data_IF_042743336760
#
_entry.id   IF_042743336760
#
_cell.length_a   1.000
_cell.length_b   1.000
_cell.length_c   1.000
_cell.angle_alpha   90.00
_cell.angle_beta   90.00
_cell.angle_gamma   90.00
#
_symmetry.space_group_name_H-M   'P 1'
#
loop_
_entity.id
_entity.type
_entity.pdbx_description
1 polymer ?
#
# COMPACT_ATOMS: atom_id res chain seq x y z
N UNK A 1 1.96 37.22 -22.91
CA UNK A 1 1.30 36.46 -21.28
C UNK A 1 1.73 34.99 -21.85
N UNK A 2 1.42 34.52 -22.54
CA UNK A 2 1.59 32.90 -22.60
C UNK A 2 2.89 31.85 -22.06
N UNK A 3 3.69 32.45 -22.51
CA UNK A 3 4.90 31.69 -22.01
C UNK A 3 5.21 31.09 -19.80
N UNK A 4 4.65 32.42 -19.42
CA UNK A 4 4.96 32.43 -18.28
C UNK A 4 3.72 31.90 -17.36
N UNK A 5 2.36 31.37 -17.88
CA UNK A 5 1.45 30.77 -17.63
C UNK A 5 1.59 29.48 -17.97
N UNK A 6 2.19 28.77 -19.04
CA UNK A 6 2.99 27.72 -19.32
C UNK A 6 3.79 26.79 -18.02
N UNK A 7 4.93 27.49 -17.73
CA UNK A 7 5.35 27.44 -16.62
C UNK A 7 5.14 27.33 -15.60
N UNK A 8 4.33 28.43 -15.03
CA UNK A 8 3.55 28.11 -13.60
C UNK A 8 2.82 26.88 -13.65
N UNK A 9 2.17 26.50 -15.09
CA UNK A 9 1.82 24.74 -15.02
C UNK A 9 2.40 24.20 -14.92
N UNK A 10 3.22 24.15 -15.38
CA UNK A 10 4.31 23.12 -15.56
C UNK A 10 5.18 22.95 -13.83
N UNK A 11 5.10 23.47 -12.86
CA UNK A 11 5.85 23.78 -11.88
C UNK A 11 4.26 23.23 -10.70
N UNK A 12 3.69 23.73 -10.92
CA UNK A 12 2.24 23.30 -10.49
C UNK A 12 1.99 21.76 -10.26
N UNK A 13 2.06 21.19 -11.78
CA UNK A 13 1.80 20.03 -12.03
C UNK A 13 2.90 18.91 -11.40
N UNK A 14 3.86 19.44 -11.30
CA UNK A 14 5.31 18.57 -10.59
C UNK A 14 5.43 18.61 -9.40
N UNK A 15 4.74 19.99 -8.75
CA UNK A 15 4.46 19.90 -7.41
C UNK A 15 3.32 19.34 -6.81
N UNK A 16 2.42 18.83 -7.44
CA UNK A 16 0.94 17.89 -7.16
C UNK A 16 1.73 16.23 -7.54
N UNK A 17 2.56 16.43 -8.83
CA UNK A 17 2.79 14.51 -8.95
C UNK A 17 4.27 14.85 -7.77
N UNK A 18 4.61 15.56 -7.11
CA UNK A 18 5.95 14.69 -6.21
C UNK A 18 5.09 14.87 -4.81
N UNK A 19 3.77 15.53 -4.34
CA UNK A 19 2.90 15.02 -3.10
C UNK A 19 2.32 14.05 -3.53
N UNK A 20 1.41 13.83 -4.44
CA UNK A 20 0.99 12.37 -4.80
C UNK A 20 2.11 11.11 -4.92
N UNK A 21 3.34 11.75 -5.30
CA UNK A 21 4.47 10.53 -5.27
C UNK A 21 5.13 10.34 -3.38
N UNK A 22 4.88 11.48 -3.22
CA UNK A 22 5.07 11.26 -1.81
C UNK A 22 3.96 10.91 -0.53
N UNK A 23 2.77 10.78 -0.86
CA UNK A 23 1.72 10.21 0.20
C UNK A 23 0.63 9.59 -0.28
N UNK A 24 0.42 9.19 -1.55
CA UNK A 24 -0.24 7.84 -2.11
C UNK A 24 0.82 6.30 -2.19
N UNK A 25 1.80 7.00 -3.10
CA UNK A 25 2.51 6.21 -3.46
C UNK A 25 3.61 5.62 -2.54
N UNK A 26 3.68 6.37 -1.65
CA UNK A 26 4.30 5.97 -0.06
C UNK A 26 3.82 5.00 0.41
N UNK A 27 2.59 5.07 0.83
CA UNK A 27 1.34 3.61 0.88
C UNK A 27 1.37 2.14 0.46
N UNK A 28 1.27 2.95 -0.98
CA UNK A 28 1.17 1.49 -2.18
C UNK A 28 2.42 0.67 -1.98
N UNK A 29 3.79 1.81 -1.83
CA UNK A 29 4.72 0.69 -2.51
C UNK A 29 5.45 0.45 -1.27
N UNK A 30 5.61 0.66 0.15
CA UNK A 30 6.32 -0.18 0.87
C UNK A 30 5.13 -1.51 1.36
N UNK A 31 3.56 -1.81 1.21
CA UNK A 31 3.09 -3.04 1.45
C UNK A 31 3.43 -3.94 1.05
N UNK A 32 4.22 -3.74 -0.33
CA UNK A 32 4.79 -5.55 -1.18
C UNK A 32 6.20 -6.19 -0.53
N UNK A 33 6.72 -5.04 0.22
CA UNK A 33 8.47 -5.17 0.92
C UNK A 33 7.99 -5.89 2.10
N UNK A 34 7.11 -5.52 2.77
CA UNK A 34 6.10 -6.29 4.24
C UNK A 34 5.80 -7.65 3.87
N UNK A 35 4.99 -7.38 3.11
CA UNK A 35 3.91 -8.57 2.33
C UNK A 35 4.75 -9.79 2.18
N UNK A 36 5.40 -9.41 1.67
CA UNK A 36 6.75 -10.15 1.05
C UNK A 36 7.49 -11.13 1.78
N UNK A 37 7.99 -10.12 3.25
CA UNK A 37 8.79 -10.66 4.28
C UNK A 37 7.90 -11.60 4.92
N UNK A 38 6.55 -11.29 5.16
CA UNK A 38 5.38 -11.98 6.15
C UNK A 38 4.81 -13.25 5.60
N UNK A 39 5.56 -13.65 4.13
CA UNK A 39 4.79 -14.83 3.03
C UNK A 39 6.03 -15.81 3.47
N UNK A 40 7.37 -15.14 3.63
CA UNK A 40 8.50 -16.25 4.41
C UNK A 40 9.01 -16.02 5.88
N UNK A 41 7.68 -15.83 6.98
CA UNK A 41 8.16 -15.41 8.05
C UNK A 41 7.86 -17.03 8.70
N UNK A 42 7.97 -17.68 9.66
CA UNK A 42 7.58 -18.90 10.09
C UNK A 42 6.30 -18.83 10.81
N UNK A 43 5.50 -17.73 10.52
CA UNK A 43 4.32 -18.22 10.32
C UNK A 43 3.24 -18.73 9.36
N UNK A 44 3.87 -18.52 7.97
CA UNK A 44 3.36 -19.71 7.12
C UNK A 44 3.86 -20.96 6.72
N UNK A 45 5.56 -20.94 7.48
CA UNK A 45 6.02 -22.28 7.20
C UNK A 45 6.40 -22.26 5.76
N UNK A 46 6.13 -21.64 5.04
CA UNK A 46 6.77 -21.55 3.64
C UNK A 46 8.41 -21.86 3.62
N UNK A 47 8.91 -22.54 2.92
CA UNK A 47 10.22 -22.30 2.63
C UNK A 47 10.65 -21.78 1.24
N UNK A 48 11.28 -20.65 1.60
CA UNK A 48 11.98 -19.95 0.72
C UNK A 48 12.63 -20.73 -0.98
N UNK A 49 12.22 -21.43 -1.47
CA UNK A 49 12.04 -22.10 -2.64
C UNK A 49 11.99 -21.27 -3.89
N UNK A 50 12.62 -21.81 -4.81
CA UNK A 50 12.42 -20.89 -6.40
C UNK A 50 11.08 -20.96 -6.92
N UNK A 51 10.03 -22.08 -6.85
CA UNK A 51 9.22 -21.77 -6.99
C UNK A 51 8.12 -21.31 -6.22
N UNK A 52 8.24 -21.16 -4.50
CA UNK A 52 7.43 -20.43 -3.86
C UNK A 52 7.83 -18.60 -3.70
N UNK A 53 9.09 -18.08 -4.18
CA UNK A 53 9.60 -17.04 -4.30
C UNK A 53 8.73 -16.48 -5.92
N UNK A 54 8.80 -17.81 -7.05
CA UNK A 54 8.26 -16.83 -8.11
C UNK A 54 6.16 -16.88 -8.15
N UNK A 55 5.93 -17.95 -7.31
CA UNK A 55 4.42 -17.91 -7.04
C UNK A 55 4.61 -16.55 -6.49
N UNK A 56 4.67 -16.38 -5.33
CA UNK A 56 4.06 -15.22 -4.20
C UNK A 56 4.66 -14.09 -4.92
N UNK A 57 5.90 -14.16 -5.64
CA UNK A 57 6.05 -12.81 -6.13
C UNK A 57 4.96 -12.49 -7.41
N UNK A 58 4.81 -13.73 -8.50
CA UNK A 58 3.03 -13.44 -9.41
C UNK A 58 2.19 -12.87 -8.93
N UNK A 59 1.88 -13.56 -7.48
CA UNK A 59 0.70 -13.21 -6.97
C UNK A 59 0.45 -11.89 -6.41
N UNK A 60 1.66 -10.85 -5.93
CA UNK A 60 1.77 -9.82 -5.43
C UNK A 60 1.56 -9.34 -6.76
N UNK A 61 2.13 -9.15 -7.37
CA UNK A 61 2.26 -8.21 -8.55
C UNK A 61 0.64 -8.83 -9.21
N UNK A 62 0.53 -9.40 -9.55
CA UNK A 62 -1.44 -9.83 -10.22
C UNK A 62 -2.44 -9.30 -9.26
N UNK A 63 -2.30 -9.26 -8.36
CA UNK A 63 -3.31 -8.93 -7.01
C UNK A 63 -3.16 -7.37 -7.30
N UNK A 64 -1.79 -6.91 -6.54
CA UNK A 64 -1.44 -4.78 -7.51
C UNK A 64 -2.02 -5.12 -8.51
N UNK A 65 -1.88 -5.28 -9.83
CA UNK A 65 -2.40 -5.22 -10.72
C UNK A 65 -4.09 -5.12 -11.07
N UNK A 66 -4.68 -5.81 -10.46
CA UNK A 66 -6.07 -6.53 -10.41
C UNK A 66 -6.35 -5.45 -9.09
N UNK A 67 -6.42 -5.21 -7.92
CA UNK A 67 -6.89 -4.77 -7.35
C UNK A 67 -6.65 -2.99 -7.39
N UNK A 68 -5.46 -2.67 -7.60
CA UNK A 68 -5.31 -1.02 -7.11
C UNK A 68 -5.41 -0.59 -8.76
N UNK A 69 -4.98 -1.30 -9.59
CA UNK A 69 -5.34 -0.67 -11.08
C UNK A 69 -6.48 -0.95 -11.77
N UNK A 70 -6.86 -2.11 -12.23
CA UNK A 70 -7.95 -2.67 -12.69
C UNK A 70 -9.26 -2.18 -11.87
N UNK A 71 -9.31 -2.56 -10.34
CA UNK A 71 -10.83 -2.53 -9.87
C UNK A 71 -10.86 -1.15 -9.77
N UNK A 72 -9.92 -0.83 -8.99
CA UNK A 72 -10.15 0.92 -8.72
C UNK A 72 -10.33 1.89 -9.97
N UNK A 73 -10.02 1.48 -10.84
CA UNK A 73 -10.18 2.40 -12.15
C UNK A 73 -11.35 1.86 -12.76
N UNK A 74 -11.44 1.12 -12.91
CA UNK A 74 -13.22 0.43 -13.31
C UNK A 74 -14.25 0.70 -12.33
N UNK A 75 -14.02 0.12 -11.31
CA UNK A 75 -15.52 0.53 -10.46
C UNK A 75 -15.46 1.66 -9.48
N UNK A 76 -14.15 2.06 -9.03
CA UNK A 76 -13.88 3.37 -8.06
C UNK A 76 -13.83 4.37 -8.15
N UNK A 77 -13.55 4.45 -9.25
CA UNK A 77 -13.59 5.74 -10.05
C UNK A 77 -14.60 6.43 -10.56
N UNK A 78 -15.36 5.34 -11.05
CA UNK A 78 -16.64 5.47 -11.55
C UNK A 78 -17.63 5.63 -10.44
N UNK A 79 -17.43 5.34 -9.80
CA UNK A 79 -18.64 5.72 -8.10
C UNK A 79 -18.12 6.71 -7.82
N UNK A 80 -18.53 7.99 -8.38
CA UNK A 80 -18.22 9.28 -7.63
C UNK A 80 -20.05 10.00 -7.33
N UNK A 81 -20.20 10.63 -6.02
CA UNK A 81 -20.91 11.40 -5.87
C UNK A 81 -20.76 12.91 -5.93
N UNK A 82 -20.95 13.75 -7.08
CA UNK A 82 -20.54 15.14 -7.59
C UNK A 82 -18.75 15.41 -7.15
N UNK A 83 -18.16 14.46 -7.61
CA UNK A 83 -16.41 14.46 -7.39
C UNK A 83 -16.23 13.91 -6.62
N UNK A 84 -16.94 13.53 -5.09
CA UNK A 84 -16.34 13.00 -4.27
C UNK A 84 -16.58 11.39 -4.20
N UNK A 85 -15.26 10.69 -3.56
CA UNK A 85 -14.96 9.56 -3.71
C UNK A 85 -14.90 8.45 -2.27
N UNK A 86 -15.33 7.51 -2.08
CA UNK A 86 -14.56 6.70 -0.76
C UNK A 86 -16.10 6.38 -0.14
N UNK A 87 -15.81 5.81 0.87
CA UNK A 87 -16.99 4.84 1.63
C UNK A 87 -18.20 5.96 2.20
N UNK A 88 -17.88 6.92 2.31
CA UNK A 88 -18.66 7.87 2.92
C UNK A 88 -19.70 8.80 1.70
N UNK A 89 -19.00 8.57 0.88
CA UNK A 89 -19.71 9.28 -0.37
C UNK A 89 -20.74 8.38 -1.42
N UNK A 90 -19.98 6.99 -1.15
CA UNK A 90 -20.78 6.08 -1.47
C UNK A 90 -22.10 5.43 -0.88
N UNK A 91 -21.77 5.65 0.66
CA UNK A 91 -22.93 5.53 1.90
C UNK A 91 -23.91 6.75 1.12
N UNK A 92 -23.53 8.09 1.03
CA UNK A 92 -24.65 9.05 0.60
C UNK A 92 -25.20 8.63 -0.69
N UNK A 93 -24.38 8.37 -1.82
CA UNK A 93 -25.34 8.31 -2.88
C UNK A 93 -26.00 7.10 -3.00
N UNK A 94 -26.00 5.79 -2.39
CA UNK A 94 -27.19 4.64 -1.43
C UNK A 94 -28.13 5.57 -1.09
N UNK A 95 -28.10 6.17 -0.06
CA UNK A 95 -29.48 6.96 0.46
C UNK A 95 -30.38 8.16 -0.38
N UNK A 96 -29.06 8.51 -1.41
CA UNK A 96 -29.82 9.53 -2.29
C UNK A 96 -30.72 8.98 -2.69
N UNK A 97 -32.22 9.78 -3.02
CA UNK A 97 -33.56 9.56 -3.73
C UNK A 97 -34.29 8.22 -2.92
N UNK A 98 -34.02 7.37 -2.00
CA UNK A 98 -34.61 6.68 -1.82
C UNK A 98 -35.03 6.97 -0.17
N UNK A 99 -36.67 6.14 -0.04
CA UNK A 99 -36.82 6.57 1.51
C UNK A 99 -36.22 5.90 2.77
N UNK A 100 -35.68 7.11 3.42
CA UNK A 100 -34.51 6.58 4.83
C UNK A 100 -35.42 5.39 5.84
N UNK A 101 -36.65 5.16 6.74
CA UNK A 101 -36.87 4.31 6.91
C UNK A 101 -37.10 2.66 6.43
N UNK A 102 -36.98 2.70 4.86
CA UNK A 102 -37.24 1.40 4.21
C UNK A 102 -35.77 1.34 3.88
N UNK A 103 -35.15 1.43 3.68
CA UNK A 103 -33.56 1.13 2.76
C UNK A 103 -32.54 2.28 3.53
N UNK A 104 -32.50 2.51 4.49
CA UNK A 104 -31.50 3.59 4.99
C UNK A 104 -30.77 3.03 6.28
N UNK A 105 -31.52 1.53 6.87
CA UNK A 105 -30.65 0.85 8.32
C UNK A 105 -30.08 0.37 7.80
N UNK A 106 -29.48 -0.65 6.18
CA UNK A 106 -28.84 -1.57 5.58
C UNK A 106 -27.47 -1.23 5.67
N UNK A 107 -28.07 0.53 4.85
CA UNK A 107 -26.37 1.19 3.78
C UNK A 107 -25.99 1.82 4.84
N UNK A 108 -26.71 2.40 5.99
CA UNK A 108 -26.03 3.21 7.18
C UNK A 108 -25.14 1.90 7.70
N UNK A 109 -25.77 0.93 8.14
CA UNK A 109 -24.62 -0.13 8.42
C UNK A 109 -23.52 -0.54 8.17
N UNK A 110 -24.12 -0.52 6.45
CA UNK A 110 -22.77 -1.10 5.94
C UNK A 110 -21.46 0.50 5.84
N UNK A 111 -21.72 1.51 5.56
CA UNK A 111 -21.18 2.29 5.80
C UNK A 111 -20.28 2.62 7.06
N UNK A 112 -21.63 2.30 8.11
CA UNK A 112 -20.36 2.30 8.98
C UNK A 112 -19.04 1.28 9.39
N UNK A 113 -19.22 0.25 8.93
CA UNK A 113 -18.63 -0.65 8.65
C UNK A 113 -17.76 -0.38 7.70
N UNK A 114 -18.02 -0.18 6.53
CA UNK A 114 -16.85 0.53 5.77
C UNK A 114 -16.04 1.58 6.56
N UNK A 115 -16.55 2.54 7.50
CA UNK A 115 -16.31 3.39 7.89
C UNK A 115 -15.01 3.01 9.13
N UNK A 116 -15.60 2.22 9.76
CA UNK A 116 -14.72 1.24 10.69
C UNK A 116 -13.35 0.91 9.95
N UNK A 117 -13.86 0.12 9.37
CA UNK A 117 -12.47 -0.55 8.09
C UNK A 117 -11.93 0.29 8.01
N UNK A 118 -12.02 1.32 7.94
CA UNK A 118 -11.22 2.81 6.84
C UNK A 118 -10.02 2.85 8.40
N UNK A 119 -10.81 3.66 9.43
CA UNK A 119 -10.22 3.98 10.49
C UNK A 119 -9.15 2.80 11.17
N UNK A 120 -9.82 1.59 11.35
CA UNK A 120 -8.82 0.38 11.35
C UNK A 120 -7.57 0.58 10.24
N UNK A 121 -7.58 0.48 8.77
CA UNK A 121 -6.41 0.47 8.14
C UNK A 121 -5.52 2.03 8.36
N UNK A 122 -6.01 3.43 8.57
CA UNK A 122 -5.46 4.13 8.90
C UNK A 122 -4.76 4.43 10.34
N UNK A 123 -5.08 3.63 11.12
CA UNK A 123 -4.02 3.41 12.39
C UNK A 123 -3.47 1.98 12.50
N UNK A 124 -3.47 0.92 11.68
CA UNK A 124 -2.80 0.14 11.56
C UNK A 124 -1.55 0.17 10.63
N UNK A 125 -1.45 0.89 9.58
CA UNK A 125 -0.57 1.15 8.37
C UNK A 125 0.67 1.94 8.79
N UNK A 126 0.31 2.88 10.10
CA UNK A 126 2.01 3.60 10.23
C UNK A 126 2.34 2.56 11.65
N UNK A 127 1.33 2.28 12.18
CA UNK A 127 2.52 1.52 13.02
C UNK A 127 3.02 -0.22 12.51
N UNK A 128 3.04 -0.29 11.48
CA UNK A 128 3.12 -1.74 10.65
C UNK A 128 4.01 -1.11 9.80
N UNK A 129 4.27 -0.16 9.09
CA UNK A 129 5.63 0.22 8.40
C UNK A 129 6.46 0.70 8.80
N UNK A 130 6.27 1.45 10.45
CA UNK A 130 7.39 1.93 10.55
C UNK A 130 8.16 0.69 12.17
N UNK A 131 6.96 -0.32 12.57
CA UNK A 131 7.39 -1.64 13.23
C UNK A 131 8.61 -2.36 11.81
N UNK A 132 7.65 -2.68 10.43
CA UNK A 132 8.68 -3.32 9.93
C UNK A 132 10.00 -2.48 9.42
N UNK A 133 9.97 -1.25 9.32
CA UNK A 133 11.25 -0.41 9.32
C UNK A 133 12.32 -0.40 10.13
N UNK A 134 11.74 -0.72 11.24
CA UNK A 134 12.94 -0.38 12.27
C UNK A 134 12.91 -2.22 12.51
N UNK A 135 12.30 -3.44 12.30
CA UNK A 135 13.28 -4.95 12.15
C UNK A 135 14.00 -4.75 10.93
N UNK A 136 14.18 -3.59 9.99
CA UNK A 136 15.18 -4.11 9.04
C UNK A 136 16.54 -3.96 9.87
N UNK A 137 16.66 -3.00 11.13
CA UNK A 137 18.21 -2.64 11.30
C UNK A 137 18.54 -3.90 12.11
N UNK A 138 17.33 -5.04 12.39
CA UNK A 138 17.44 -6.45 13.19
C UNK A 138 18.35 -7.44 12.21
N UNK A 139 18.30 -7.33 10.73
CA UNK A 139 18.83 -7.83 9.71
C UNK A 139 20.51 -7.66 10.00
N UNK A 140 21.42 -6.08 10.14
CA UNK A 140 22.44 -6.16 10.32
C UNK A 140 22.82 -6.25 11.54
N UNK A 141 22.28 -6.42 13.19
CA UNK A 141 22.42 -6.93 14.33
C UNK A 141 21.91 -7.14 15.12
N UNK A 142 21.59 -8.77 15.18
CA UNK A 142 20.51 -9.45 16.25
C UNK A 142 20.27 -9.19 17.55
N UNK A 143 21.19 -8.40 18.05
CA UNK A 143 21.31 -8.03 19.73
C UNK A 143 20.71 -6.98 19.80
N UNK A 144 19.53 -6.29 18.68
CA UNK A 144 19.04 -4.95 19.15
C UNK A 144 17.21 -5.26 19.12
N UNK A 145 17.10 -6.80 19.16
CA UNK A 145 15.90 -7.10 18.92
C UNK A 145 14.72 -6.80 20.18
N UNK A 146 15.37 -6.44 21.35
CA UNK A 146 14.91 -5.96 22.60
C UNK A 146 15.02 -4.59 22.13
N UNK A 147 14.98 -3.43 21.20
CA UNK A 147 14.90 -1.94 21.50
C UNK A 147 13.67 -2.21 20.07
N UNK A 148 13.57 -2.89 19.43
CA UNK A 148 12.67 -2.73 17.69
C UNK A 148 11.16 -1.86 18.50
N UNK A 149 10.37 -2.90 19.57
CA UNK A 149 9.25 -1.89 19.95
C UNK A 149 9.66 -0.45 20.80
N UNK A 150 10.43 -0.32 21.73
CA UNK A 150 10.71 0.95 22.14
C UNK A 150 10.70 2.03 21.02
N UNK A 151 11.88 1.94 20.15
CA UNK A 151 12.39 2.42 19.46
C UNK A 151 10.89 3.07 18.21
N UNK A 152 10.12 1.72 18.05
CA UNK A 152 9.14 2.07 16.74
C UNK A 152 8.18 2.88 18.07
N UNK A 153 7.86 2.25 19.11
CA UNK A 153 6.88 3.58 19.46
C UNK A 153 7.42 5.29 20.00
N UNK A 154 8.87 5.33 19.79
CA UNK A 154 9.36 6.84 19.91
C UNK A 154 8.92 7.70 18.72
N UNK A 155 9.62 6.56 17.59
CA UNK A 155 9.32 7.24 15.97
C UNK A 155 7.96 7.72 15.81
N UNK A 156 6.99 6.71 16.40
CA UNK A 156 5.69 6.95 16.26
C UNK A 156 5.24 8.07 17.28
N UNK A 157 5.03 8.12 18.12
CA UNK A 157 5.09 9.10 19.05
C UNK A 157 5.66 10.83 17.70
N UNK A 158 6.98 10.30 17.86
CA UNK A 158 7.37 11.97 17.17
C UNK A 158 7.17 12.26 15.75
N UNK A 159 6.81 11.38 15.16
CA UNK A 159 5.71 11.65 14.04
C UNK A 159 4.84 12.07 14.13
N UNK A 160 3.50 11.84 15.31
CA UNK A 160 2.48 12.54 15.37
C UNK A 160 2.51 13.51 16.12
N UNK A 161 3.62 14.13 17.02
CA UNK A 161 3.94 15.48 17.20
C UNK A 161 4.31 16.24 16.66
N UNK A 162 4.73 15.92 15.31
CA UNK A 162 5.35 17.02 14.31
C UNK A 162 4.23 16.93 13.10
N UNK A 163 2.97 16.30 13.22
CA UNK A 163 1.98 15.82 12.16
C UNK A 163 1.16 17.49 12.94
N UNK A 164 1.07 18.12 14.49
CA UNK A 164 0.37 18.89 14.47
C UNK A 164 0.75 20.29 14.09
N UNK A 165 1.61 20.40 13.51
CA UNK A 165 2.41 21.67 12.36
C UNK A 165 1.58 21.70 11.13
N UNK A 166 0.91 20.48 10.81
CA UNK A 166 0.17 20.45 9.50
C UNK A 166 0.31 19.17 8.20
N UNK A 167 -0.26 18.59 7.86
CA UNK A 167 0.23 17.63 7.10
C UNK A 167 0.52 17.93 6.29
N UNK A 168 0.11 19.05 5.23
CA UNK A 168 0.59 19.30 3.47
C UNK A 168 2.02 19.58 3.93
N UNK A 169 2.94 20.44 4.71
CA UNK A 169 3.61 20.95 4.83
C UNK A 169 4.96 19.31 4.99
N UNK A 170 4.34 18.60 5.63
CA UNK A 170 5.20 17.46 5.99
C UNK A 170 4.98 16.73 4.53
N UNK A 171 4.23 16.41 3.61
CA UNK A 171 3.83 15.30 2.70
C UNK A 171 5.19 16.33 1.57
N UNK A 172 5.32 17.18 1.68
CA UNK A 172 6.13 18.13 0.91
C UNK A 172 7.66 18.00 1.27
N UNK A 173 7.81 17.30 2.25
CA UNK A 173 9.28 16.84 2.39
C UNK A 173 9.16 15.72 2.24
N UNK A 174 8.22 14.88 2.41
CA UNK A 174 8.46 13.12 2.38
C UNK A 174 8.59 13.01 0.23
N UNK A 175 7.66 14.12 -0.44
CA UNK A 175 8.29 13.30 -1.71
C UNK A 175 9.34 13.70 -2.20
N UNK A 176 10.02 14.33 -1.89
CA UNK A 176 11.55 14.17 -2.58
C UNK A 176 12.30 13.07 -1.76
N UNK A 177 12.03 12.63 -0.43
CA UNK A 177 12.54 11.00 -0.22
C UNK A 177 11.99 9.78 -0.15
N UNK A 178 10.37 10.13 -0.69
CA UNK A 178 10.18 8.96 -1.56
C UNK A 178 10.61 8.55 -3.13
N UNK A 179 10.57 9.69 -3.66
CA UNK A 179 11.35 9.33 -4.91
C UNK A 179 12.72 8.91 -5.05
N UNK A 180 13.94 9.58 -4.21
CA UNK A 180 15.07 9.05 -3.73
C UNK A 180 14.88 7.62 -3.08
N UNK A 181 14.50 7.24 -2.18
CA UNK A 181 14.02 5.34 -1.97
C UNK A 181 13.13 5.43 -3.06
N UNK A 182 12.42 5.67 -4.19
CA UNK A 182 11.63 4.26 -5.23
C UNK A 182 12.99 4.24 -6.43
N UNK A 183 14.05 5.54 -6.44
CA UNK A 183 15.27 5.29 -7.28
C UNK A 183 16.44 4.35 -6.65
N UNK A 184 16.57 4.17 -5.48
CA UNK A 184 16.99 3.45 -4.90
C UNK A 184 16.80 1.77 -4.99
N UNK A 185 15.61 1.61 -4.74
CA UNK A 185 14.90 0.53 -5.12
C UNK A 185 14.64 -0.11 -6.45
N UNK A 186 14.57 0.68 -7.70
CA UNK A 186 14.72 0.23 -9.33
C UNK A 186 15.96 -0.05 -9.47
N UNK A 187 16.93 0.84 -8.65
CA UNK A 187 18.64 0.43 -9.07
C UNK A 187 19.16 -0.32 -9.15
N UNK A 188 18.60 -0.90 -7.52
CA UNK A 188 19.16 -2.59 -6.62
C UNK A 188 18.09 -3.75 -7.30
N UNK A 189 16.90 -2.94 -7.47
CA UNK A 189 16.24 -4.33 -7.99
C UNK A 189 16.52 -4.58 -9.45
N UNK A 190 16.81 -3.54 -10.53
CA UNK A 190 17.43 -4.27 -11.72
C UNK A 190 18.86 -4.96 -11.72
N UNK A 191 19.74 -4.20 -10.57
CA UNK A 191 21.21 -4.95 -10.63
C UNK A 191 20.45 -6.59 -10.15
N UNK A 192 19.43 -7.15 -9.49
CA UNK A 192 19.06 -8.59 -9.34
C UNK A 192 17.65 -8.76 -10.48
N UNK A 193 17.38 -8.20 -11.09
CA UNK A 193 17.07 -8.65 -12.73
C UNK A 193 17.87 -8.65 -13.43
N UNK A 194 18.93 -8.42 -13.78
CA UNK A 194 20.16 -8.46 -14.49
C UNK A 194 21.03 -9.53 -14.25
N UNK A 195 21.34 -10.21 -12.93
CA UNK A 195 21.39 -11.25 -12.28
C UNK A 195 20.59 -12.29 -12.18
N UNK A 196 19.43 -12.61 -12.20
CA UNK A 196 18.29 -13.56 -12.29
C UNK A 196 17.07 -12.70 -13.03
N UNK A 197 17.56 -13.49 -14.85
CA UNK A 197 16.76 -12.62 -15.29
C UNK A 197 15.13 -14.01 -15.23
N UNK A 198 15.47 -14.79 -14.82
CA UNK A 198 13.96 -15.92 -14.80
C UNK A 198 13.07 -15.26 -13.94
N UNK A 199 13.26 -14.10 -12.69
CA UNK A 199 12.22 -13.51 -11.81
C UNK A 199 11.26 -13.10 -13.02
N UNK A 200 11.79 -12.73 -14.05
CA UNK A 200 10.81 -11.82 -15.18
C UNK A 200 9.68 -13.17 -15.41
N UNK A 201 9.96 -14.26 -15.27
CA UNK A 201 8.65 -15.11 -15.44
C UNK A 201 7.89 -15.43 -14.43
N UNK A 202 8.08 -14.43 -13.47
CA UNK A 202 6.65 -14.01 -12.38
C UNK A 202 5.56 -13.27 -13.18
N UNK A 203 6.03 -12.45 -13.99
CA UNK A 203 4.95 -11.79 -14.80
C UNK A 203 3.56 -12.81 -15.22
N UNK A 204 3.84 -13.60 -15.60
CA UNK A 204 2.99 -15.18 -15.77
C UNK A 204 2.29 -15.39 -14.40
N UNK A 205 0.73 -15.28 -14.38
CA UNK A 205 0.21 -15.56 -13.66
C UNK A 205 -0.26 -16.70 -13.67
N UNK A 206 0.20 -17.34 -14.23
CA UNK A 206 0.52 -19.45 -13.92
C UNK A 206 0.99 -19.65 -12.69
N UNK A 207 1.92 -18.38 -12.46
CA UNK A 207 3.11 -19.04 -11.40
C UNK A 207 1.94 -18.37 -9.85
N UNK A 208 1.24 -17.63 -10.11
CA UNK A 208 -0.02 -17.14 -8.49
C UNK A 208 -0.85 -18.25 -8.61
N UNK A 209 -1.43 -19.04 -9.59
CA UNK A 209 -2.45 -19.97 -9.54
C UNK A 209 -2.08 -21.02 -9.43
N UNK A 210 -0.76 -21.51 -9.56
CA UNK A 210 0.15 -23.20 -9.59
C UNK A 210 0.40 -23.00 -7.70
N UNK A 211 0.82 -21.86 -7.46
CA UNK A 211 1.11 -21.58 -6.21
C UNK A 211 -0.60 -21.78 -4.90
N UNK A 212 -1.22 -21.06 -5.77
CA UNK A 212 -2.41 -21.06 -4.69
C UNK A 212 -2.75 -22.81 -4.80
N UNK A 213 -3.01 -23.13 -5.73
CA UNK A 213 -3.23 -24.72 -6.02
C UNK A 213 -2.73 -25.55 -5.32
N UNK A 214 -1.29 -25.67 -5.28
CA UNK A 214 -0.59 -26.41 -4.44
C UNK A 214 -0.79 -26.34 -3.29
N UNK A 215 -0.57 -24.76 -2.60
CA UNK A 215 -0.08 -24.58 -1.13
C UNK A 215 -1.77 -24.46 -0.09
N UNK A 216 -2.89 -24.66 -1.43
CA UNK A 216 -4.23 -24.47 -0.76
C UNK A 216 -5.06 -23.19 0.42
N UNK A 217 -4.42 -24.19 1.83
CA UNK A 217 -5.28 -22.88 2.99
C UNK A 217 -4.70 -22.05 3.05
N UNK A 218 -2.91 -22.54 3.22
CA UNK A 218 -1.78 -21.97 3.25
C UNK A 218 -1.41 -20.39 2.02
N UNK A 219 -1.75 -21.00 0.82
CA UNK A 219 -2.03 -20.21 -0.32
C UNK A 219 -2.92 -19.04 -0.31
N UNK A 220 -3.85 -18.91 0.48
CA UNK A 220 -5.49 -18.50 0.92
C UNK A 220 -5.03 -17.32 2.00
N UNK A 221 -3.96 -18.06 3.13
CA UNK A 221 -3.54 -17.27 4.11
C UNK A 221 -2.51 -16.38 3.85
N UNK A 222 -1.88 -16.22 2.70
CA UNK A 222 -0.75 -16.20 2.11
C UNK A 222 -1.03 -14.86 1.08
N UNK A 223 -2.51 -14.59 0.49
CA UNK A 223 -3.38 -13.95 0.25
C UNK A 223 -3.64 -12.65 1.10
N UNK A 224 -4.17 -13.17 2.08
CA UNK A 224 -4.47 -11.78 3.36
C UNK A 224 -2.97 -11.33 3.59
N UNK A 225 -1.74 -12.01 3.61
CA UNK A 225 -0.96 -10.84 3.67
C UNK A 225 -0.72 -10.07 3.16
N UNK A 226 -1.10 -10.10 1.53
CA UNK A 226 -0.68 -9.33 0.82
C UNK A 226 -2.00 -7.88 0.66
N UNK A 227 -2.79 -8.30 1.17
CA UNK A 227 -4.16 -7.66 0.99
C UNK A 227 -4.68 -7.18 2.49
#
# INVERSE_FOLDING_TARGET
MTVQSKKENKNKVIFTGLLALGVVFGDIGTSPLYAFRLCFSNVTGILPNVDHVMGITSLIFWSMTIVISVKYLLYILRANLNGEGGVLALMALGIDGKNPRETGGVIVFMGLIGAALLYGDGMITPAMSVLSAVEGISVATPEFKHAIIPISIIIIAFIFILQKKGSGKIGLFFGPIMFVWFMVLACLGLIWIIKYPAILMALNPMYALIFLFENGMTGYLVLGFIF
#
